data_IF_681941318722
#
_entry.id   IF_681941318722
#
_cell.length_a   1.000
_cell.length_b   1.000
_cell.length_c   1.000
_cell.angle_alpha   90.00
_cell.angle_beta   90.00
_cell.angle_gamma   90.00
#
_symmetry.space_group_name_H-M   'P 1'
#
loop_
_entity.id
_entity.type
_entity.pdbx_description
1 polymer ?
#
# COMPACT_ATOMS: atom_id res chain seq x y z
N UNK A 1 -26.24 16.28 -21.72
CA UNK A 1 -25.48 18.03 -21.56
C UNK A 1 -23.93 16.81 -21.56
N UNK A 2 -22.82 17.45 -22.28
CA UNK A 2 -21.82 17.09 -21.51
C UNK A 2 -21.45 17.78 -20.20
N UNK A 3 -20.67 16.41 -19.41
CA UNK A 3 -19.79 17.14 -17.99
C UNK A 3 -18.83 17.88 -18.66
N UNK A 4 -17.86 17.81 -19.31
CA UNK A 4 -17.18 18.93 -19.47
C UNK A 4 -16.69 18.96 -21.60
N UNK A 5 -16.75 20.30 -21.77
CA UNK A 5 -16.97 20.70 -23.28
C UNK A 5 -15.65 21.83 -23.36
N UNK A 6 -15.21 22.13 -24.53
CA UNK A 6 -14.08 23.13 -25.00
C UNK A 6 -15.06 24.06 -25.96
N UNK A 7 -15.50 24.86 -26.06
CA UNK A 7 -15.95 25.81 -27.11
C UNK A 7 -14.94 26.13 -28.04
N UNK A 8 -14.51 25.57 -29.27
CA UNK A 8 -13.37 26.05 -30.37
C UNK A 8 -14.14 27.37 -30.63
N UNK A 9 -15.16 27.77 -30.79
CA UNK A 9 -15.42 29.21 -31.69
C UNK A 9 -15.21 30.33 -30.41
N UNK A 10 -15.28 30.18 -29.39
CA UNK A 10 -15.17 31.33 -28.47
C UNK A 10 -13.86 30.91 -27.54
N UNK A 11 -13.48 29.86 -27.87
CA UNK A 11 -12.02 29.76 -26.18
C UNK A 11 -11.99 29.60 -25.45
N UNK A 12 -13.59 28.85 -24.91
CA UNK A 12 -14.06 28.54 -23.42
C UNK A 12 -14.12 27.39 -23.23
N UNK A 13 -14.08 26.95 -21.69
CA UNK A 13 -13.88 26.31 -21.50
C UNK A 13 -15.61 25.92 -20.96
N UNK A 14 -16.20 24.89 -20.53
CA UNK A 14 -17.69 24.79 -20.26
C UNK A 14 -17.53 23.22 -19.21
N UNK A 15 -17.54 23.36 -17.89
CA UNK A 15 -17.50 22.49 -16.99
C UNK A 15 -18.98 22.13 -16.38
N UNK A 16 -19.97 21.20 -16.27
CA UNK A 16 -21.53 21.07 -15.69
C UNK A 16 -21.98 22.20 -16.48
N UNK A 17 -21.60 22.89 -17.20
CA UNK A 17 -22.38 24.07 -17.96
C UNK A 17 -22.31 25.58 -17.64
N UNK A 18 -21.50 25.61 -16.51
CA UNK A 18 -20.38 27.04 -16.00
C UNK A 18 -19.59 26.84 -16.62
N UNK A 19 -19.48 28.29 -17.25
CA UNK A 19 -18.26 28.83 -17.93
C UNK A 19 -16.59 28.50 -16.93
N UNK A 20 -16.06 27.99 -17.54
CA UNK A 20 -14.76 27.67 -16.51
C UNK A 20 -12.94 29.05 -16.55
N UNK A 21 -12.91 29.40 -15.69
CA UNK A 21 -11.68 30.01 -15.86
C UNK A 21 -9.91 28.78 -16.08
N UNK A 22 -9.28 29.39 -17.26
CA UNK A 22 -7.96 28.62 -17.75
C UNK A 22 -7.11 29.82 -16.42
N UNK A 23 -5.67 28.51 -16.51
CA UNK A 23 -5.11 29.50 -15.75
C UNK A 23 -3.95 30.27 -16.97
N UNK A 24 -2.88 31.17 -16.21
CA UNK A 24 -2.60 31.69 -17.43
C UNK A 24 -1.48 30.92 -18.43
N UNK A 25 -1.33 29.78 -18.70
CA UNK A 25 -0.54 29.24 -19.65
C UNK A 25 -1.47 28.50 -20.55
N UNK A 26 -3.09 28.71 -19.84
CA UNK A 26 -4.41 28.69 -20.81
C UNK A 26 -5.21 27.37 -20.02
N UNK A 27 -4.62 26.41 -19.37
CA UNK A 27 -5.17 24.97 -18.71
C UNK A 27 -6.07 24.94 -18.12
N UNK A 28 -7.21 24.07 -18.09
CA UNK A 28 -8.48 24.02 -17.84
C UNK A 28 -8.33 23.11 -16.40
N UNK A 29 -9.01 24.17 -15.68
CA UNK A 29 -9.13 23.96 -13.44
C UNK A 29 -9.95 23.38 -13.12
N UNK A 30 -9.65 22.70 -12.83
CA UNK A 30 -10.91 21.80 -12.16
C UNK A 30 -10.89 21.14 -10.92
N UNK A 31 -12.46 21.46 -10.14
CA UNK A 31 -11.85 21.96 -8.30
C UNK A 31 -12.49 20.22 -8.25
N UNK A 32 -12.36 20.17 -6.67
CA UNK A 32 -11.95 18.67 -6.48
C UNK A 32 -13.55 18.22 -6.65
N UNK A 33 -14.50 18.69 -5.63
CA UNK A 33 -15.60 18.99 -5.23
C UNK A 33 -16.57 18.38 -6.33
N UNK A 34 -16.21 18.85 -8.04
CA UNK A 34 -17.14 18.08 -8.57
C UNK A 34 -16.23 17.34 -9.87
N UNK A 35 -15.72 16.61 -9.15
CA UNK A 35 -14.74 15.78 -10.02
C UNK A 35 -15.61 14.24 -10.37
N UNK A 36 -16.27 14.16 -9.77
CA UNK A 36 -17.29 12.74 -9.27
C UNK A 36 -18.33 13.09 -10.37
N UNK A 37 -18.37 13.62 -10.24
CA UNK A 37 -19.69 14.16 -11.65
C UNK A 37 -19.16 14.14 -12.92
N UNK A 38 -18.34 15.04 -13.17
CA UNK A 38 -17.59 14.75 -14.54
C UNK A 38 -17.49 13.24 -14.99
N UNK A 39 -17.46 13.09 -16.24
CA UNK A 39 -17.33 11.90 -16.87
C UNK A 39 -16.01 11.97 -17.74
N UNK A 40 -15.24 11.26 -17.62
CA UNK A 40 -13.41 10.98 -18.12
C UNK A 40 -13.67 11.17 -19.69
N UNK A 41 -14.67 10.39 -20.51
CA UNK A 41 -14.96 10.56 -22.00
C UNK A 41 -14.95 12.03 -22.19
N UNK A 42 -16.10 13.35 -21.61
CA UNK A 42 -16.48 14.10 -21.61
C UNK A 42 -15.12 15.05 -21.74
N UNK A 43 -14.08 14.65 -20.60
CA UNK A 43 -12.90 15.67 -20.26
C UNK A 43 -11.39 15.38 -21.19
N UNK A 44 -11.99 13.62 -21.67
CA UNK A 44 -10.77 13.51 -22.92
C UNK A 44 -11.08 14.26 -24.59
N UNK A 45 -12.59 14.18 -24.70
CA UNK A 45 -13.52 14.86 -25.97
C UNK A 45 -13.15 16.40 -25.72
N UNK A 46 -13.23 16.70 -24.79
CA UNK A 46 -12.32 18.48 -24.92
C UNK A 46 -11.19 19.02 -24.66
N UNK A 47 -10.54 17.83 -24.47
CA UNK A 47 -8.79 18.06 -24.29
C UNK A 47 -8.42 18.03 -25.90
N UNK A 48 -9.09 17.01 -26.67
CA UNK A 48 -9.37 16.60 -27.97
C UNK A 48 -9.44 17.79 -28.75
N UNK A 49 -10.20 18.49 -28.57
CA UNK A 49 -11.17 19.74 -29.12
C UNK A 49 -10.28 20.91 -29.22
N UNK A 50 -9.54 21.20 -27.50
CA UNK A 50 -8.53 22.12 -27.55
C UNK A 50 -7.52 21.74 -28.16
N UNK A 51 -6.91 20.86 -27.98
CA UNK A 51 -5.69 20.29 -28.81
C UNK A 51 -5.22 20.72 -30.71
N UNK A 52 -6.98 20.50 -31.08
CA UNK A 52 -7.07 20.95 -32.00
C UNK A 52 -6.94 22.64 -32.57
N UNK A 53 -6.75 23.11 -32.08
CA UNK A 53 -6.44 24.12 -31.79
C UNK A 53 -5.36 25.14 -31.14
N UNK A 54 -4.52 24.30 -30.25
CA UNK A 54 -3.16 24.64 -30.17
C UNK A 54 -2.62 23.39 -30.33
N UNK A 55 -0.86 23.60 -30.13
CA UNK A 55 -0.12 21.90 -30.53
C UNK A 55 -0.49 21.03 -29.69
N UNK A 56 -0.50 20.11 -29.83
CA UNK A 56 -1.45 18.66 -28.92
C UNK A 56 -0.52 18.65 -27.61
N UNK A 57 0.67 18.72 -27.70
CA UNK A 57 1.32 18.34 -26.35
C UNK A 57 0.93 19.72 -25.54
N UNK A 58 -0.05 20.49 -25.46
CA UNK A 58 -0.52 21.60 -24.87
C UNK A 58 -1.78 21.26 -24.30
N UNK A 59 -1.97 20.46 -24.43
CA UNK A 59 -3.63 20.25 -23.93
C UNK A 59 -3.51 19.49 -22.18
N UNK A 60 -4.00 20.82 -21.04
CA UNK A 60 -4.02 19.80 -20.00
C UNK A 60 -4.79 20.19 -19.15
N UNK A 61 -5.25 19.50 -18.04
CA UNK A 61 -6.52 20.09 -17.11
C UNK A 61 -5.88 19.70 -15.63
N UNK A 62 -5.66 20.61 -14.65
CA UNK A 62 -5.31 20.68 -13.67
C UNK A 62 -6.45 20.78 -12.99
N UNK A 63 -6.05 19.66 -11.34
CA UNK A 63 -6.84 20.12 -9.95
C UNK A 63 -6.69 20.80 -9.44
N UNK A 64 -7.72 21.75 -8.98
CA UNK A 64 -7.42 23.01 -8.07
C UNK A 64 -7.72 21.77 -6.73
N UNK A 65 -6.49 22.36 -5.69
CA UNK A 65 -6.75 21.84 -4.26
C UNK A 65 -7.20 22.80 -3.47
N UNK A 66 -7.45 24.38 -3.65
CA UNK A 66 -8.46 24.61 -3.17
C UNK A 66 -9.67 25.05 -3.12
N UNK A 67 -10.88 25.75 -2.79
CA UNK A 67 -11.78 26.05 -2.76
C UNK A 67 -12.00 27.35 -3.67
N UNK A 68 -13.30 27.19 -3.92
CA UNK A 68 -13.45 27.99 -5.38
C UNK A 68 -13.78 29.47 -4.57
N UNK A 69 -13.34 30.42 -5.72
CA UNK A 69 -13.17 31.65 -5.11
C UNK A 69 -12.03 32.00 -4.62
N UNK A 70 -10.75 30.85 -4.88
CA UNK A 70 -9.55 31.62 -4.50
C UNK A 70 -8.47 31.17 -5.75
N UNK A 71 -8.66 32.71 -6.21
CA UNK A 71 -7.88 32.86 -7.40
C UNK A 71 -6.22 33.28 -7.07
N UNK A 72 -5.82 32.33 -7.49
CA UNK A 72 -4.27 32.40 -7.33
C UNK A 72 -4.04 31.93 -8.94
N UNK A 73 -3.52 32.99 -9.55
CA UNK A 73 -2.69 32.65 -10.78
C UNK A 73 -1.64 31.31 -11.19
N UNK A 74 -1.37 30.89 -10.11
CA UNK A 74 -0.53 30.14 -9.11
C UNK A 74 -1.43 28.96 -9.19
N UNK A 75 -2.31 28.60 -8.36
CA UNK A 75 -2.72 28.29 -7.26
C UNK A 75 -2.68 26.79 -7.42
N UNK A 76 -2.15 26.26 -5.99
CA UNK A 76 -1.99 25.10 -5.78
C UNK A 76 -2.68 23.80 -6.40
N UNK A 77 -1.95 23.04 -7.05
CA UNK A 77 -2.92 22.47 -7.79
C UNK A 77 -2.53 20.95 -7.01
N UNK A 78 -3.30 19.98 -7.28
CA UNK A 78 -3.04 18.66 -7.03
C UNK A 78 -1.64 17.81 -7.96
N UNK A 79 -1.16 17.48 -7.09
CA UNK A 79 0.59 16.79 -7.64
C UNK A 79 0.24 15.88 -8.61
N UNK A 80 -1.34 15.65 -9.41
CA UNK A 80 -1.91 14.69 -10.38
C UNK A 80 -2.68 15.46 -11.20
N UNK A 81 -2.10 15.71 -12.61
CA UNK A 81 -3.17 16.30 -13.52
C UNK A 81 -3.08 15.38 -14.59
N UNK A 82 -4.15 15.85 -15.93
CA UNK A 82 -4.29 15.41 -16.75
C UNK A 82 -4.00 15.69 -18.33
N UNK A 83 -3.74 15.27 -18.97
CA UNK A 83 -2.79 15.54 -20.06
C UNK A 83 -3.42 14.31 -21.28
N UNK A 84 -3.79 14.94 -23.08
CA UNK A 84 -4.34 14.59 -24.17
C UNK A 84 -2.66 14.06 -24.55
N UNK A 85 -2.06 13.10 -24.68
CA UNK A 85 -1.21 12.73 -25.55
C UNK A 85 -1.19 12.71 -27.28
N UNK A 86 -2.33 13.07 -27.54
CA UNK A 86 -2.41 12.31 -29.05
C UNK A 86 -3.65 10.93 -29.39
N UNK A 87 -3.22 10.02 -28.20
CA UNK A 87 -4.08 9.40 -28.37
C UNK A 87 -4.79 8.45 -27.23
N UNK A 88 -4.06 8.82 -26.03
CA UNK A 88 -4.82 8.40 -24.56
C UNK A 88 -5.14 9.60 -23.78
N UNK A 89 -6.33 9.75 -23.05
CA UNK A 89 -6.18 10.52 -22.15
C UNK A 89 -5.04 9.79 -20.69
N UNK A 90 -4.07 10.54 -20.33
CA UNK A 90 -2.99 10.30 -19.54
C UNK A 90 -2.90 11.02 -18.39
N UNK A 91 -2.59 10.20 -17.15
CA UNK A 91 -2.80 10.73 -15.74
C UNK A 91 -1.37 10.82 -15.61
N UNK A 92 -0.58 12.23 -14.91
CA UNK A 92 0.54 12.66 -15.25
C UNK A 92 0.71 13.14 -13.95
N UNK A 93 1.92 13.09 -13.24
CA UNK A 93 2.57 13.44 -11.89
C UNK A 93 3.53 13.46 -11.80
N UNK A 94 4.21 14.80 -11.20
CA UNK A 94 5.72 14.61 -10.62
C UNK A 94 5.86 13.64 -9.42
N UNK A 95 6.95 13.12 -9.08
CA UNK A 95 7.82 12.56 -7.81
C UNK A 95 8.82 13.12 -7.74
N UNK A 96 9.57 13.04 -6.46
CA UNK A 96 10.34 13.45 -6.05
C UNK A 96 10.81 12.41 -5.29
N UNK A 97 12.39 12.10 -5.08
CA UNK A 97 13.14 11.11 -4.98
C UNK A 97 14.72 11.63 -4.24
N UNK A 98 15.02 10.85 -3.06
CA UNK A 98 16.45 11.39 -3.16
C UNK A 98 17.24 11.14 -3.88
N UNK A 99 18.09 12.17 -4.09
CA UNK A 99 19.04 12.22 -5.33
C UNK A 99 20.82 11.48 -4.52
N UNK A 100 20.51 10.16 -4.51
CA UNK A 100 21.79 9.75 -3.13
C UNK A 100 22.37 8.70 -4.33
N UNK A 101 23.09 9.74 -5.45
CA UNK A 101 24.01 9.19 -6.34
C UNK A 101 23.52 7.67 -7.29
N UNK A 102 22.58 7.36 -7.14
CA UNK A 102 21.89 6.52 -8.00
C UNK A 102 21.68 7.34 -9.28
N UNK A 103 22.45 6.76 -10.50
CA UNK A 103 21.98 6.76 -12.26
C UNK A 103 20.60 6.69 -12.56
N UNK A 104 20.46 7.94 -13.27
CA UNK A 104 19.16 8.52 -13.76
C UNK A 104 17.99 7.60 -14.29
N UNK A 105 19.04 6.66 -14.67
CA UNK A 105 18.28 5.52 -15.44
C UNK A 105 17.85 4.07 -14.49
N UNK A 106 18.77 4.09 -13.59
CA UNK A 106 18.38 3.31 -12.24
C UNK A 106 17.04 3.41 -11.58
N UNK A 107 17.55 5.22 -11.14
CA UNK A 107 15.93 5.83 -10.79
C UNK A 107 15.10 5.33 -11.28
N UNK A 108 14.69 5.98 -12.87
CA UNK A 108 13.64 5.59 -13.68
C UNK A 108 13.12 4.24 -13.90
N UNK A 109 14.02 3.23 -14.18
CA UNK A 109 13.67 1.99 -14.38
C UNK A 109 12.81 1.31 -13.09
N UNK A 110 13.32 1.53 -11.68
CA UNK A 110 13.03 1.33 -10.55
C UNK A 110 11.46 2.01 -10.22
N UNK A 111 11.31 3.43 -10.59
CA UNK A 111 10.09 3.72 -10.61
C UNK A 111 9.00 2.87 -11.53
N UNK A 112 9.42 2.58 -12.59
CA UNK A 112 8.73 1.73 -13.55
C UNK A 112 8.17 0.27 -12.99
N UNK A 113 9.41 -0.38 -12.87
CA UNK A 113 9.06 -1.67 -11.96
C UNK A 113 8.52 -1.80 -10.98
N UNK A 114 8.21 -0.75 -9.82
CA UNK A 114 7.38 -0.28 -8.66
C UNK A 114 6.09 -0.22 -9.58
N UNK A 115 5.95 0.78 -10.62
CA UNK A 115 4.15 0.99 -11.01
C UNK A 115 3.86 0.28 -11.76
N UNK A 116 4.44 -0.54 -12.43
CA UNK A 116 3.74 -1.39 -13.79
C UNK A 116 2.83 -2.08 -13.07
N UNK A 117 3.13 -2.97 -11.94
CA UNK A 117 2.10 -3.77 -11.58
C UNK A 117 0.52 -3.29 -11.20
N UNK A 118 0.28 -1.88 -10.80
CA UNK A 118 -0.34 -0.83 -10.21
C UNK A 118 -0.99 -0.66 -12.07
N UNK A 119 -0.20 0.11 -12.55
CA UNK A 119 -1.00 0.24 -14.12
C UNK A 119 -1.79 -0.77 -14.86
N UNK A 120 -1.03 -2.00 -14.29
CA UNK A 120 -1.74 -3.19 -15.16
C UNK A 120 -3.06 -3.74 -14.12
N UNK A 121 -3.05 -3.31 -12.59
CA UNK A 121 -4.47 -3.58 -12.14
C UNK A 121 -5.44 -2.61 -12.23
N UNK A 122 -4.95 -1.44 -12.47
CA UNK A 122 -6.09 -0.69 -12.79
C UNK A 122 -6.23 -0.20 -14.52
N UNK A 123 -6.47 -1.70 -14.92
CA UNK A 123 -6.30 -1.42 -16.69
C UNK A 123 -5.54 -0.85 -17.65
N UNK A 124 -4.77 0.07 -16.47
CA UNK A 124 -4.11 1.25 -17.88
C UNK A 124 -2.77 0.76 -18.49
N UNK A 125 -2.83 1.68 -19.08
CA UNK A 125 -1.46 1.51 -20.20
C UNK A 125 -0.46 2.40 -20.61
N UNK A 126 0.74 2.09 -20.95
CA UNK A 126 1.61 3.37 -21.66
C UNK A 126 2.34 4.21 -20.84
N UNK A 127 2.73 3.12 -19.71
CA UNK A 127 3.52 4.06 -18.30
C UNK A 127 5.27 4.30 -19.01
N UNK A 128 5.17 5.65 -19.18
CA UNK A 128 6.10 6.08 -18.95
C UNK A 128 6.81 7.17 -17.84
N UNK A 129 7.99 7.11 -18.24
CA UNK A 129 8.53 7.64 -16.57
C UNK A 129 10.30 8.05 -17.17
N UNK A 130 9.74 9.52 -17.35
CA UNK A 130 10.64 10.37 -17.52
C UNK A 130 11.55 11.46 -16.31
N UNK A 131 13.21 11.50 -16.62
CA UNK A 131 14.01 12.44 -15.54
C UNK A 131 13.07 13.81 -15.78
N UNK A 132 12.87 14.40 -15.49
CA UNK A 132 12.20 15.95 -15.03
C UNK A 132 13.44 16.74 -14.39
N UNK A 133 14.29 17.51 -15.75
CA UNK A 133 15.83 18.29 -15.43
C UNK A 133 15.06 19.36 -14.61
N UNK A 134 13.87 19.71 -14.87
CA UNK A 134 13.83 20.85 -15.04
C UNK A 134 13.43 21.76 -13.48
N UNK A 135 12.92 20.07 -12.63
CA UNK A 135 12.69 20.30 -11.41
C UNK A 135 14.00 19.13 -10.65
N UNK A 136 14.81 19.18 -11.24
CA UNK A 136 15.75 18.24 -10.35
C UNK A 136 16.30 19.14 -9.60
N UNK A 137 16.49 19.08 -8.20
CA UNK A 137 17.33 20.25 -7.84
C UNK A 137 18.76 19.34 -7.08
N UNK A 138 19.60 20.54 -6.08
CA UNK A 138 20.95 19.96 -5.87
C UNK A 138 20.88 18.83 -5.02
N UNK A 139 19.73 18.20 -4.55
CA UNK A 139 19.46 16.81 -3.75
C UNK A 139 18.72 16.29 -3.69
N UNK A 140 17.80 16.18 -4.70
CA UNK A 140 16.30 15.56 -5.42
C UNK A 140 16.37 15.22 -6.92
N UNK A 141 16.13 13.83 -6.95
CA UNK A 141 16.26 13.29 -8.12
C UNK A 141 14.48 13.61 -8.38
N UNK A 142 14.39 14.22 -9.88
CA UNK A 142 12.98 14.71 -9.84
C UNK A 142 12.21 13.31 -11.15
N UNK A 143 11.47 12.44 -11.27
CA UNK A 143 10.77 11.94 -13.12
C UNK A 143 9.20 12.63 -12.72
N UNK A 144 9.13 12.70 -13.85
CA UNK A 144 7.61 12.78 -14.43
C UNK A 144 7.25 11.25 -14.75
N UNK A 145 5.79 10.89 -13.96
CA UNK A 145 5.26 9.67 -14.25
C UNK A 145 3.96 10.15 -15.23
N UNK A 146 3.82 9.28 -16.21
CA UNK A 146 2.67 9.03 -17.16
C UNK A 146 2.23 7.90 -17.60
N UNK A 147 0.88 7.15 -17.21
CA UNK A 147 0.20 6.64 -17.68
C UNK A 147 -1.32 6.46 -18.23
N UNK A 148 -1.67 5.95 -19.01
CA UNK A 148 -2.84 5.86 -19.11
C UNK A 148 -3.93 5.14 -18.67
N UNK A 149 -5.34 5.37 -18.62
CA UNK A 149 -6.40 4.52 -18.03
C UNK A 149 -7.95 4.75 -18.33
N UNK A 150 -8.20 3.74 -18.46
CA UNK A 150 -9.38 3.30 -18.88
C UNK A 150 -10.45 4.49 -18.58
N UNK A 151 -11.29 4.97 -19.80
CA UNK A 151 -12.11 5.98 -19.26
C UNK A 151 -13.83 5.65 -19.55
N UNK A 152 -13.67 4.76 -19.87
CA UNK A 152 -15.45 4.17 -20.33
C UNK A 152 -15.85 3.62 -18.67
N UNK A 153 -17.15 4.60 -18.56
CA UNK A 153 -18.16 4.79 -17.22
C UNK A 153 -17.47 4.84 -15.75
N UNK A 154 -16.19 6.18 -16.51
CA UNK A 154 -15.68 6.53 -15.05
C UNK A 154 -16.02 8.17 -14.88
N UNK A 155 -15.74 7.81 -13.53
CA UNK A 155 -15.35 9.71 -13.51
C UNK A 155 -13.82 10.28 -13.37
N UNK A 156 -14.10 11.54 -13.49
CA UNK A 156 -12.76 12.61 -13.25
C UNK A 156 -12.19 12.31 -11.90
N UNK A 157 -13.11 11.74 -10.95
CA UNK A 157 -12.40 11.66 -9.40
C UNK A 157 -11.83 9.92 -9.56
N UNK A 158 -12.26 9.42 -10.09
CA UNK A 158 -11.78 7.96 -10.33
C UNK A 158 -10.24 8.24 -10.91
N UNK A 159 -10.07 8.18 -11.91
CA UNK A 159 -8.73 9.00 -12.69
C UNK A 159 -7.97 9.41 -11.95
N UNK A 160 -8.31 10.52 -11.39
CA UNK A 160 -7.52 11.24 -10.23
C UNK A 160 -7.04 10.35 -9.28
N UNK A 161 -8.08 9.16 -8.56
CA UNK A 161 -7.60 8.48 -7.40
C UNK A 161 -6.70 7.29 -7.79
N UNK A 162 -6.19 7.17 -8.93
CA UNK A 162 -5.40 5.98 -9.89
C UNK A 162 -4.24 6.89 -9.41
N UNK A 163 -3.70 8.19 -10.49
CA UNK A 163 -3.09 9.07 -10.03
C UNK A 163 -2.26 9.42 -8.72
N UNK A 164 -3.28 9.73 -7.65
CA UNK A 164 -2.79 9.29 -6.09
C UNK A 164 -2.41 8.03 -5.75
N UNK A 165 -3.22 7.37 -6.02
CA UNK A 165 -2.04 5.93 -5.22
C UNK A 165 -1.11 5.73 -6.67
N UNK A 166 -1.10 5.91 -7.21
CA UNK A 166 0.16 6.03 -7.85
C UNK A 166 1.35 6.36 -7.08
N UNK A 167 1.03 7.86 -6.74
CA UNK A 167 1.92 9.01 -5.85
C UNK A 167 1.99 8.31 -4.50
N UNK A 168 1.19 7.25 -4.06
CA UNK A 168 1.41 6.84 -2.88
C UNK A 168 2.21 5.97 -2.79
N UNK A 169 2.63 4.67 -3.98
CA UNK A 169 2.94 3.95 -3.99
C UNK A 169 5.01 4.53 -4.57
N UNK A 170 4.50 5.49 -5.00
CA UNK A 170 6.11 6.32 -5.54
C UNK A 170 6.74 6.68 -3.87
N UNK A 171 5.75 7.59 -3.03
CA UNK A 171 6.71 8.23 -1.55
C UNK A 171 6.94 6.77 -1.15
N UNK A 172 5.91 5.57 -1.01
CA UNK A 172 6.38 4.42 -0.10
C UNK A 172 7.33 3.80 -0.08
N UNK A 173 7.88 3.86 -1.66
CA UNK A 173 8.84 3.01 -1.83
C UNK A 173 10.48 3.80 -2.35
N UNK A 174 10.11 5.12 -2.53
CA UNK A 174 11.21 5.66 -2.47
C UNK A 174 12.51 6.03 -1.05
N UNK A 175 11.93 5.43 -0.15
CA UNK A 175 12.53 5.35 0.96
C UNK A 175 13.56 3.87 1.00
N UNK A 176 14.29 3.58 -0.47
CA UNK A 176 15.26 2.78 -0.64
C UNK A 176 14.53 0.95 -0.12
N UNK A 177 13.47 1.12 0.61
CA UNK A 177 13.12 -0.55 0.57
C UNK A 177 11.76 -0.94 0.84
N UNK A 178 11.08 -1.90 0.69
CA UNK A 178 9.95 -2.30 1.24
C UNK A 178 9.59 -2.30 2.20
N UNK A 179 9.75 -2.03 3.17
CA UNK A 179 9.41 -2.29 4.69
C UNK A 179 8.01 -2.83 4.79
N UNK A 180 7.83 -3.54 6.35
CA UNK A 180 6.85 -3.74 6.68
C UNK A 180 6.12 -2.62 7.08
N UNK A 181 6.99 -1.40 7.76
CA UNK A 181 5.76 -0.32 7.99
C UNK A 181 5.40 0.91 6.85
N UNK A 182 6.35 0.93 5.61
CA UNK A 182 5.73 1.14 4.42
C UNK A 182 4.20 0.79 3.94
N UNK A 183 4.63 -0.84 4.02
CA UNK A 183 3.39 -1.90 3.64
C UNK A 183 2.15 -1.91 4.39
N UNK A 184 2.37 -1.56 6.01
CA UNK A 184 1.39 -1.19 7.01
C UNK A 184 0.84 -0.02 6.85
N UNK A 185 1.71 1.48 6.01
CA UNK A 185 0.82 2.28 6.39
C UNK A 185 -0.42 2.71 4.64
N UNK A 186 0.34 2.15 3.58
CA UNK A 186 -0.31 1.60 2.76
C UNK A 186 -1.28 1.25 2.72
N UNK A 187 -1.62 -0.24 3.61
CA UNK A 187 -3.40 -1.27 3.80
C UNK A 187 -3.80 -0.01 4.68
N UNK A 188 -2.89 0.80 5.52
CA UNK A 188 -3.89 1.47 6.31
C UNK A 188 -4.99 2.77 5.31
N UNK A 189 -3.81 3.34 4.91
CA UNK A 189 -4.54 4.55 4.06
C UNK A 189 -5.55 3.71 2.87
N UNK A 190 -5.71 2.40 2.89
CA UNK A 190 -6.90 2.20 1.57
C UNK A 190 -6.10 1.51 0.49
N UNK A 191 -4.84 1.48 0.48
CA UNK A 191 -4.07 0.87 -0.57
C UNK A 191 -3.71 -0.40 -0.95
N UNK A 192 -4.56 -1.12 -0.33
CA UNK A 192 -3.82 -2.48 -0.25
C UNK A 192 -4.02 -3.00 -1.46
N UNK A 193 -5.06 -2.90 -2.50
CA UNK A 193 -4.77 -3.34 -3.78
C UNK A 193 -2.99 -3.11 -4.57
N UNK A 194 -2.48 -2.33 -3.98
CA UNK A 194 -0.98 -2.08 -4.40
C UNK A 194 0.31 -3.34 -3.71
N UNK A 195 -0.44 -4.24 -3.21
CA UNK A 195 0.15 -5.18 -2.71
C UNK A 195 0.10 -6.59 -3.41
N UNK A 196 -0.69 -6.13 -4.75
CA UNK A 196 -0.61 -7.21 -5.72
C UNK A 196 0.52 -6.95 -6.40
N UNK A 197 1.54 -8.63 -6.55
CA UNK A 197 2.69 -9.25 -6.93
C UNK A 197 3.90 -9.03 -5.98
N UNK A 198 3.27 -8.62 -4.57
CA UNK A 198 3.79 -8.84 -3.31
C UNK A 198 4.47 -10.37 -2.96
N UNK A 199 5.88 -10.51 -3.18
CA UNK A 199 5.79 -12.24 -2.32
C UNK A 199 5.78 -12.21 -1.49
N UNK A 200 5.47 -13.47 -0.72
CA UNK A 200 5.29 -13.75 0.76
C UNK A 200 7.29 -13.60 1.09
N UNK A 201 7.34 -13.61 2.50
CA UNK A 201 8.80 -13.43 2.73
C UNK A 201 8.81 -13.67 4.46
N UNK A 202 9.98 -12.90 4.91
CA UNK A 202 10.54 -13.24 6.47
C UNK A 202 9.66 -11.96 7.06
N UNK A 203 9.26 -10.82 6.57
CA UNK A 203 8.15 -9.91 7.29
C UNK A 203 6.76 -9.79 6.61
N UNK A 204 6.70 -10.39 5.54
CA UNK A 204 4.98 -10.52 4.92
C UNK A 204 4.31 -11.63 4.59
N UNK A 205 3.28 -12.01 5.07
CA UNK A 205 2.38 -12.78 4.66
C UNK A 205 0.68 -12.64 4.62
N UNK A 206 0.45 -13.30 3.55
CA UNK A 206 -0.95 -13.06 3.01
C UNK A 206 -2.16 -13.97 3.17
N UNK A 207 -3.18 -14.13 3.74
CA UNK A 207 -4.14 -15.07 4.15
C UNK A 207 -5.33 -14.60 3.35
N UNK A 208 -6.23 -15.99 2.91
CA UNK A 208 -7.43 -15.52 2.06
C UNK A 208 -8.55 -14.90 3.00
N UNK A 209 -8.72 -15.72 4.15
CA UNK A 209 -9.84 -15.83 4.45
C UNK A 209 -9.32 -15.75 6.44
N UNK A 210 -10.24 -14.94 6.63
CA UNK A 210 -10.10 -15.31 8.38
C UNK A 210 -10.01 -15.92 9.61
N UNK A 211 -8.98 -15.71 10.15
CA UNK A 211 -8.93 -17.09 11.52
C UNK A 211 -10.34 -17.05 12.00
N UNK A 212 -10.88 -18.71 12.01
CA UNK A 212 -11.89 -18.78 12.13
C UNK A 212 -12.14 -18.47 13.76
N UNK A 213 -13.25 -18.27 14.65
CA UNK A 213 -13.65 -18.16 15.43
C UNK A 213 -13.58 -19.93 16.47
N UNK A 214 -12.30 -20.44 16.21
CA UNK A 214 -12.26 -21.62 16.76
C UNK A 214 -11.01 -21.60 17.76
N UNK A 215 -10.99 -22.93 18.56
CA UNK A 215 -9.67 -23.07 19.39
C UNK A 215 -8.30 -23.00 18.21
N UNK A 216 -8.87 -24.07 17.23
CA UNK A 216 -7.58 -23.75 16.38
C UNK A 216 -7.77 -22.56 15.86
N UNK A 217 -8.12 -21.75 15.66
CA UNK A 217 -8.23 -20.63 14.60
C UNK A 217 -7.70 -19.46 15.49
N UNK A 218 -7.75 -19.46 16.63
CA UNK A 218 -6.82 -18.84 17.44
C UNK A 218 -5.79 -18.82 18.00
N UNK A 219 -5.27 -20.01 17.95
CA UNK A 219 -3.72 -20.90 17.86
C UNK A 219 -2.77 -20.50 16.77
N UNK A 220 -3.88 -20.21 15.82
CA UNK A 220 -2.90 -20.35 14.16
C UNK A 220 -3.01 -18.88 14.19
N UNK A 221 -3.45 -17.79 14.62
CA UNK A 221 -3.88 -16.29 14.48
C UNK A 221 -2.64 -16.39 15.72
N UNK A 222 -2.41 -17.29 16.71
CA UNK A 222 -1.34 -16.38 17.74
C UNK A 222 -0.03 -17.38 17.28
N UNK A 223 0.26 -18.36 16.56
CA UNK A 223 1.44 -18.56 16.28
C UNK A 223 1.83 -17.97 15.05
N UNK A 224 1.02 -17.41 14.20
CA UNK A 224 1.26 -16.71 12.81
C UNK A 224 2.00 -15.10 13.35
N UNK A 225 1.07 -14.66 14.92
CA UNK A 225 2.01 -13.48 15.06
C UNK A 225 2.93 -13.70 15.51
N UNK A 226 3.49 -15.00 17.22
CA UNK A 226 4.21 -15.27 17.40
C UNK A 226 5.91 -15.37 16.13
N UNK A 227 5.58 -15.89 15.35
CA UNK A 227 6.75 -16.01 14.27
C UNK A 227 7.07 -14.56 14.29
N UNK A 228 6.44 -13.61 13.60
CA UNK A 228 6.83 -12.42 13.70
C UNK A 228 7.65 -11.62 14.66
N UNK A 229 6.38 -11.44 16.09
CA UNK A 229 7.64 -11.66 17.35
C UNK A 229 9.26 -11.68 17.71
N UNK A 230 9.10 -12.85 17.06
CA UNK A 230 10.25 -13.79 17.43
C UNK A 230 11.50 -13.57 16.15
N UNK A 231 10.90 -12.62 15.11
CA UNK A 231 12.21 -12.64 14.24
C UNK A 231 12.61 -11.23 14.45
N UNK A 232 13.46 -11.06 13.49
CA UNK A 232 13.98 -9.39 13.55
C UNK A 232 13.52 -8.48 13.21
N UNK A 233 12.97 -8.18 12.44
CA UNK A 233 12.20 -6.76 11.41
C UNK A 233 10.22 -6.68 11.97
N UNK A 234 10.28 -8.00 12.46
CA UNK A 234 8.81 -8.04 12.99
C UNK A 234 8.07 -8.77 11.85
N UNK A 235 6.85 -8.27 11.84
CA UNK A 235 6.51 -8.15 10.03
C UNK A 235 4.60 -7.72 10.15
N UNK A 236 4.16 -8.10 8.93
CA UNK A 236 3.02 -8.17 8.66
C UNK A 236 1.81 -9.01 8.47
N UNK A 237 1.05 -9.54 8.88
CA UNK A 237 -0.22 -10.38 7.64
C UNK A 237 -1.47 -9.48 7.34
N UNK A 238 -1.67 -9.57 6.25
CA UNK A 238 -2.42 -9.28 4.72
C UNK A 238 -3.56 -10.04 4.68
N UNK A 239 -4.99 -9.84 5.57
CA UNK A 239 -6.23 -11.09 5.56
C UNK A 239 -6.98 -10.62 4.76
N UNK A 240 -7.30 -11.13 3.39
CA UNK A 240 -8.60 -10.95 2.24
C UNK A 240 -7.72 -10.79 0.66
N UNK A 241 -6.79 -11.70 1.34
CA UNK A 241 -5.56 -11.40 -0.40
C UNK A 241 -5.21 -13.02 -0.63
N UNK A 242 -5.54 -12.82 -1.80
CA UNK A 242 -5.27 -14.33 -2.58
C UNK A 242 -3.95 -14.23 -3.37
N UNK A 243 -3.19 -15.73 -3.19
CA UNK A 243 -1.90 -15.87 -3.32
C UNK A 243 -2.08 -16.85 -4.58
N UNK A 244 -0.77 -17.03 -5.16
CA UNK A 244 -0.19 -17.81 -6.36
C UNK A 244 0.76 -18.88 -5.79
N UNK A 245 1.13 -20.26 -5.73
CA UNK A 245 2.83 -20.48 -6.04
C UNK A 245 3.82 -19.82 -7.26
N UNK A 246 4.77 -19.73 -6.82
CA UNK A 246 5.87 -19.62 -7.66
C UNK A 246 7.35 -19.56 -7.17
N UNK A 247 8.07 -20.22 -8.42
CA UNK A 247 9.30 -20.77 -7.73
C UNK A 247 9.75 -20.13 -6.32
N UNK A 248 10.38 -20.47 -5.37
CA UNK A 248 10.79 -20.40 -3.87
C UNK A 248 9.45 -19.27 -3.26
N UNK A 249 8.25 -19.21 -3.56
CA UNK A 249 7.43 -18.87 -2.76
C UNK A 249 6.26 -19.14 -3.08
N UNK A 250 5.45 -17.56 -2.40
CA UNK A 250 4.08 -17.27 -3.16
C UNK A 250 3.78 -16.32 -2.79
N UNK A 251 3.41 -15.24 -4.06
CA UNK A 251 3.23 -13.89 -4.48
C UNK A 251 1.55 -13.42 -4.70
N UNK A 252 1.10 -12.66 -3.89
CA UNK A 252 -0.11 -12.44 -4.08
C UNK A 252 -0.79 -11.51 -5.40
N UNK A 253 -1.51 -12.37 -5.73
CA UNK A 253 -1.98 -12.79 -6.88
C UNK A 253 -3.60 -11.55 -7.03
N UNK A 254 -4.47 -11.33 -5.81
CA UNK A 254 -5.19 -10.40 -6.01
C UNK A 254 -5.95 -10.25 -4.30
N UNK A 255 -5.97 -8.85 -3.85
CA UNK A 255 -6.63 -8.40 -3.26
C UNK A 255 -8.44 -8.67 -3.16
N UNK A 256 -9.08 -9.44 -2.19
CA UNK A 256 -10.69 -10.29 -2.60
C UNK A 256 -11.69 -9.20 -1.71
N UNK A 257 -10.47 -9.15 -0.52
CA UNK A 257 -10.68 -9.00 0.90
C UNK A 257 -12.04 -10.14 1.65
N UNK A 258 -12.79 -9.72 2.94
CA UNK A 258 -12.80 -9.99 3.57
C UNK A 258 -14.75 -9.98 4.21
N UNK A 259 -15.28 -10.61 4.68
CA UNK A 259 -16.20 -9.98 5.22
C UNK A 259 -16.04 -9.90 7.05
N UNK A 260 -15.50 -8.69 7.34
CA UNK A 260 -14.93 -8.34 8.62
C UNK A 260 -15.90 -8.24 9.65
N UNK A 261 -15.95 -8.94 10.21
CA UNK A 261 -17.08 -8.48 11.46
C UNK A 261 -16.91 -7.20 12.17
N UNK A 262 -17.78 -6.53 12.65
CA UNK A 262 -17.22 -5.15 13.54
C UNK A 262 -16.74 -5.64 14.96
N UNK A 263 -15.66 -5.11 15.24
CA UNK A 263 -14.37 -5.52 16.66
C UNK A 263 -13.74 -6.65 16.15
N UNK A 264 -13.28 -6.79 14.74
CA UNK A 264 -12.68 -7.50 14.34
C UNK A 264 -11.45 -7.55 15.21
N UNK A 265 -11.19 -6.60 14.98
CA UNK A 265 -10.01 -6.20 16.50
C UNK A 265 -10.10 -6.19 17.35
N UNK A 266 -10.57 -6.11 17.88
CA UNK A 266 -10.58 -6.08 19.72
C UNK A 266 -10.71 -7.82 19.74
N UNK A 267 -11.09 -8.55 19.15
CA UNK A 267 -11.37 -10.40 18.68
C UNK A 267 -9.85 -10.64 18.72
N UNK A 268 -9.21 -10.12 17.55
CA UNK A 268 -7.93 -10.58 17.38
C UNK A 268 -7.17 -10.43 18.77
N UNK A 269 -7.18 -9.26 19.08
CA UNK A 269 -6.25 -9.02 20.69
C UNK A 269 -6.68 -9.58 21.60
N UNK A 270 -8.06 -10.00 21.95
CA UNK A 270 -8.10 -10.53 23.04
C UNK A 270 -7.89 -12.12 22.81
N UNK A 271 -7.71 -12.67 21.68
CA UNK A 271 -6.95 -14.13 21.37
C UNK A 271 -5.53 -13.83 21.23
N UNK A 272 -4.96 -12.85 20.77
CA UNK A 272 -3.26 -12.75 21.48
C UNK A 272 -2.93 -12.87 22.57
N UNK A 273 -3.56 -11.72 23.95
CA UNK A 273 -3.82 -11.70 25.14
C UNK A 273 -3.84 -13.18 26.08
N UNK A 274 -4.77 -14.05 25.36
CA UNK A 274 -5.00 -15.40 25.91
C UNK A 274 -3.88 -16.02 25.70
N UNK A 275 -3.42 -16.04 24.00
CA UNK A 275 -2.72 -17.28 23.62
C UNK A 275 -1.16 -17.15 23.60
N UNK A 276 -0.58 -15.80 23.44
CA UNK A 276 0.10 -15.15 23.40
C UNK A 276 1.26 -14.59 24.64
N UNK A 277 2.32 -15.01 24.72
CA UNK A 277 3.28 -14.72 25.77
C UNK A 277 5.02 -14.75 25.32
N UNK A 278 5.38 -13.57 26.37
CA UNK A 278 4.82 -12.09 26.75
C UNK A 278 4.05 -11.50 26.16
N UNK A 279 3.06 -10.69 26.74
CA UNK A 279 2.12 -9.70 25.30
C UNK A 279 3.07 -9.10 24.58
N UNK A 280 2.83 -9.15 23.34
CA UNK A 280 3.63 -8.16 22.06
C UNK A 280 3.23 -6.76 22.36
N UNK A 281 4.66 -6.32 22.47
CA UNK A 281 4.24 -4.65 22.33
C UNK A 281 4.11 -3.58 20.93
N UNK A 282 2.90 -3.23 20.93
CA UNK A 282 2.53 -2.23 19.40
C UNK A 282 1.99 -2.46 18.38
N UNK A 283 1.71 -4.31 18.43
CA UNK A 283 0.77 -4.82 17.54
C UNK A 283 -0.62 -3.67 17.06
N UNK A 284 -0.78 -4.16 16.10
CA UNK A 284 -1.65 -3.07 15.45
C UNK A 284 -2.90 -3.89 14.81
N UNK A 285 -4.03 -3.85 14.61
CA UNK A 285 -4.86 -4.58 14.20
C UNK A 285 -5.91 -3.64 13.43
N UNK A 286 -5.65 -3.70 12.13
CA UNK A 286 -6.57 -2.71 11.30
C UNK A 286 -7.80 -3.49 11.02
N UNK A 287 -8.79 -3.26 10.37
CA UNK A 287 -9.75 -3.53 9.35
C UNK A 287 -10.01 -2.31 8.28
N UNK A 288 -9.65 -2.48 6.89
CA UNK A 288 -9.98 -1.63 5.89
C UNK A 288 -10.79 -1.74 5.36
N UNK A 289 -11.83 -1.10 4.76
CA UNK A 289 -13.05 -1.05 3.86
C UNK A 289 -12.19 -1.29 2.32
N UNK A 290 -12.61 -1.54 1.34
CA UNK A 290 -12.64 -2.04 0.27
C UNK A 290 -13.80 -1.37 -0.49
N UNK A 291 -13.55 -1.21 -1.90
CA UNK A 291 -14.71 -0.35 -2.81
C UNK A 291 -15.63 -1.24 -3.02
N UNK A 292 -15.34 -2.53 -2.87
CA UNK A 292 -16.40 -3.70 -3.31
C UNK A 292 -17.49 -4.24 -1.83
N UNK A 293 -17.38 -2.87 -0.63
CA UNK A 293 -18.34 -3.78 0.49
C UNK A 293 -17.35 -4.31 1.13
N UNK A 294 -16.42 -5.39 1.25
CA UNK A 294 -15.57 -6.12 2.20
C UNK A 294 -14.77 -5.57 2.68
N UNK A 295 -13.80 -5.87 3.60
CA UNK A 295 -12.42 -5.23 4.02
C UNK A 295 -11.29 -6.31 4.31
N UNK A 296 -10.03 -5.47 4.10
CA UNK A 296 -8.72 -6.39 4.58
C UNK A 296 -8.43 -6.11 5.87
N UNK A 297 -8.32 -7.04 6.64
CA UNK A 297 -7.46 -7.17 8.01
C UNK A 297 -5.96 -7.13 7.86
N UNK A 298 -5.42 -5.94 8.46
CA UNK A 298 -3.85 -5.86 8.63
C UNK A 298 -3.80 -6.28 10.08
N UNK A 299 -2.28 -7.30 10.00
CA UNK A 299 -2.18 -7.66 12.03
C UNK A 299 -0.57 -7.06 11.48
N UNK A 300 -0.51 -5.81 12.06
CA UNK A 300 0.86 -5.51 12.08
C UNK A 300 1.76 -5.31 12.91
N UNK A 301 2.85 -6.69 13.28
CA UNK A 301 3.44 -7.02 14.33
C UNK A 301 4.95 -5.82 13.87
N UNK A 302 5.37 -4.76 15.00
CA UNK A 302 6.70 -4.43 15.39
C UNK A 302 7.61 -5.16 15.40
N UNK A 303 8.79 -5.03 15.20
CA UNK A 303 9.89 -5.77 16.04
C UNK A 303 10.48 -5.83 17.75
N UNK A 304 9.94 -6.65 18.25
CA UNK A 304 10.10 -7.04 19.78
C UNK A 304 11.57 -6.43 19.99
N UNK A 305 11.60 -6.43 21.53
CA UNK A 305 12.62 -6.33 22.03
C UNK A 305 13.41 -7.72 22.24
N UNK A 306 14.65 -8.27 22.06
CA UNK A 306 15.08 -9.08 22.23
C UNK A 306 15.14 -9.82 23.32
N UNK A 307 15.23 -9.21 24.83
CA UNK A 307 14.75 -9.52 25.99
C UNK A 307 13.60 -10.52 25.97
N UNK A 308 12.51 -9.68 25.29
CA UNK A 308 11.20 -10.32 25.72
C UNK A 308 11.31 -11.50 24.40
N UNK A 309 11.89 -12.07 24.16
CA UNK A 309 11.92 -13.35 23.14
C UNK A 309 12.66 -14.39 24.30
N UNK A 310 12.20 -15.94 24.11
CA UNK A 310 11.30 -15.88 22.68
C UNK A 310 9.58 -16.04 23.02
N UNK A 311 8.71 -15.72 22.47
CA UNK A 311 6.85 -15.62 22.13
C UNK A 311 6.72 -16.28 22.14
N UNK A 312 6.09 -17.17 23.33
CA UNK A 312 5.35 -18.50 23.46
C UNK A 312 3.94 -18.64 23.28
N UNK A 313 3.24 -19.21 22.48
CA UNK A 313 2.06 -19.86 22.19
C UNK A 313 1.20 -21.16 22.93
N UNK A 314 0.56 -20.90 24.02
CA UNK A 314 -0.44 -21.40 24.88
C UNK A 314 -1.09 -22.63 23.71
N UNK A 315 -1.06 -23.78 24.05
CA UNK A 315 -1.74 -24.80 22.98
C UNK A 315 -1.41 -25.47 21.65
N UNK A 316 -1.51 -26.52 21.30
CA UNK A 316 -0.72 -27.02 20.24
C UNK A 316 -1.55 -27.10 18.91
N UNK A 317 -1.68 -27.19 18.17
CA UNK A 317 -2.46 -28.22 17.19
C UNK A 317 -1.47 -29.40 16.67
N UNK A 318 -1.41 -30.76 17.03
CA UNK A 318 -1.01 -31.77 16.50
C UNK A 318 -1.28 -32.08 14.63
N UNK A 319 -0.84 -32.79 14.61
CA UNK A 319 -0.63 -33.28 13.05
C UNK A 319 -1.64 -34.07 12.37
N UNK A 320 -2.62 -34.27 13.33
CA UNK A 320 -3.84 -34.92 13.18
C UNK A 320 -5.45 -33.74 13.19
N UNK A 321 -4.94 -32.81 13.47
CA UNK A 321 -6.07 -31.48 13.53
C UNK A 321 -6.10 -31.65 15.03
N UNK A 322 -6.10 -32.39 15.94
CA UNK A 322 -6.51 -32.44 17.44
C UNK A 322 -5.53 -31.16 18.00
N UNK A 323 -6.53 -30.60 18.81
CA UNK A 323 -5.73 -29.30 19.86
C UNK A 323 -5.70 -29.81 21.46
N UNK A 324 -3.94 -29.62 21.52
CA UNK A 324 -3.66 -30.06 22.90
C UNK A 324 -3.38 -28.58 23.82
N UNK A 325 -4.03 -28.46 24.44
CA UNK A 325 -3.93 -26.95 25.09
C UNK A 325 -3.30 -26.84 26.61
N UNK A 326 -2.17 -27.91 26.72
CA UNK A 326 -1.64 -28.13 27.74
C UNK A 326 0.14 -27.65 27.50
N UNK A 327 0.41 -28.35 25.60
CA UNK A 327 1.43 -27.49 25.27
C UNK A 327 1.83 -26.36 24.83
N UNK A 328 3.22 -25.89 24.96
CA UNK A 328 4.03 -24.74 24.69
C UNK A 328 4.51 -24.61 23.49
N UNK A 329 4.59 -23.89 22.33
CA UNK A 329 4.76 -23.89 21.05
C UNK A 329 5.87 -22.50 21.37
N UNK A 330 7.17 -22.72 20.62
CA UNK A 330 8.37 -21.50 20.32
C UNK A 330 7.88 -21.90 18.51
N UNK A 331 7.57 -21.20 18.45
CA UNK A 331 7.48 -20.95 16.39
C UNK A 331 8.55 -20.04 16.10
N UNK A 332 9.60 -20.46 15.52
CA UNK A 332 10.82 -19.42 14.94
C UNK A 332 10.68 -19.82 13.55
N UNK A 333 10.58 -18.08 12.55
CA UNK A 333 10.31 -18.28 10.79
C UNK A 333 11.99 -17.96 10.46
N UNK A 334 11.99 -19.19 9.45
CA UNK A 334 13.36 -19.26 9.18
C UNK A 334 13.05 -19.25 7.62
N UNK A 335 13.26 -18.67 7.07
CA UNK A 335 12.86 -18.14 5.56
C UNK A 335 11.16 -18.16 5.54
N UNK A 336 10.78 -18.87 4.19
CA UNK A 336 9.35 -19.56 4.87
C UNK A 336 8.96 -20.23 5.64
N UNK A 337 9.71 -21.41 6.19
CA UNK A 337 9.39 -22.58 6.68
C UNK A 337 9.69 -21.75 8.51
N UNK A 338 8.91 -22.65 9.66
CA UNK A 338 8.12 -22.57 10.61
C UNK A 338 9.31 -23.79 11.04
N UNK A 339 10.43 -23.68 11.80
CA UNK A 339 11.44 -24.78 12.69
C UNK A 339 10.69 -24.58 14.40
N UNK A 340 10.35 -25.52 14.77
CA UNK A 340 9.70 -25.44 16.26
C UNK A 340 10.88 -25.69 16.84
N UNK A 341 11.24 -24.67 18.08
CA UNK A 341 12.03 -25.16 19.20
C UNK A 341 11.92 -26.21 19.96
N UNK A 342 12.68 -27.45 19.91
CA UNK A 342 12.83 -28.34 20.27
C UNK A 342 12.59 -28.85 21.87
N UNK A 343 12.40 -29.76 22.81
CA UNK A 343 12.52 -30.14 24.36
C UNK A 343 13.90 -29.59 24.42
N UNK A 344 15.28 -30.17 24.06
CA UNK A 344 16.28 -29.72 24.38
C UNK A 344 16.66 -28.75 24.35
N UNK A 345 16.19 -27.65 23.24
CA UNK A 345 17.06 -26.30 23.38
C UNK A 345 15.95 -25.16 24.34
N UNK A 346 15.04 -25.69 24.56
CA UNK A 346 14.06 -24.92 25.97
C UNK A 346 14.71 -25.29 27.22
N UNK A 347 15.27 -26.94 27.26
CA UNK A 347 15.70 -27.14 28.55
C UNK A 347 17.14 -26.26 28.80
N UNK A 348 17.93 -26.19 27.57
CA UNK A 348 19.06 -25.54 27.57
C UNK A 348 18.65 -24.44 28.02
N UNK A 349 17.96 -23.32 27.33
CA UNK A 349 18.29 -22.08 27.81
C UNK A 349 17.26 -21.71 29.49
N UNK A 350 17.20 -22.68 29.67
CA UNK A 350 16.32 -22.39 30.78
C UNK A 350 17.52 -22.98 32.12
N UNK A 351 18.57 -23.97 31.58
CA UNK A 351 19.64 -24.58 32.53
C UNK A 351 20.73 -22.88 32.18
N UNK A 352 21.00 -23.05 31.30
CA UNK A 352 22.37 -21.54 31.46
C UNK A 352 21.24 -20.15 32.11
N UNK A 353 20.17 -19.88 32.11
CA UNK A 353 19.65 -18.90 33.04
C UNK A 353 19.49 -19.13 34.61
N UNK A 354 19.08 -20.81 35.04
CA UNK A 354 19.61 -20.90 36.60
C UNK A 354 20.66 -20.68 36.43
N UNK A 355 21.99 -21.06 35.78
CA UNK A 355 23.24 -21.49 36.25
C UNK A 355 23.30 -19.46 36.71
N UNK A 356 23.17 -18.94 35.59
CA UNK A 356 23.66 -17.40 35.48
C UNK A 356 22.87 -16.88 36.97
N UNK A 357 21.41 -17.02 36.98
CA UNK A 357 20.99 -16.67 38.52
C UNK A 357 21.92 -16.78 39.53
N UNK A 358 22.23 -18.39 40.18
CA UNK A 358 23.01 -19.33 40.74
C UNK A 358 24.52 -18.20 40.96
N UNK A 359 24.93 -17.89 40.04
CA UNK A 359 26.55 -16.95 39.67
C UNK A 359 26.30 -15.59 40.09
N UNK A 360 25.49 -15.17 39.97
CA UNK A 360 25.43 -13.67 40.53
C UNK A 360 25.28 -13.38 42.27
N UNK A 361 24.06 -14.32 42.74
CA UNK A 361 24.28 -14.45 44.44
C UNK A 361 25.42 -15.02 44.86
N UNK A 362 26.24 -15.63 44.56
CA UNK A 362 27.39 -15.98 44.66
C UNK A 362 28.69 -15.19 44.36
N UNK A 363 29.14 -14.25 43.60
CA UNK A 363 29.69 -12.91 43.55
C UNK A 363 29.06 -11.68 44.23
N UNK A 364 27.79 -11.50 45.18
CA UNK A 364 27.42 -10.49 45.60
C UNK A 364 27.58 -10.85 47.20
N UNK A 365 28.59 -11.91 47.44
CA UNK A 365 28.70 -11.78 48.77
C UNK A 365 29.96 -12.21 49.08
#
# INVERSE_FOLDING_TARGET
MRSVEYSQADAIWLVAGEERAVDWEGYLQLFKDELQTLVASDLRDGLIAEAGTMEPSHARAYVVSVPRGYEEEYGPYEPVHFEWDGVNLTVVMLHTGPSDGIHEDVFVDRIRELLQPFVDYCDGTDLDVEFAYEWAGALDSAVTIRFAVPIADRSVADILSDGMDALRLCHAFSARAITRESVGNLVRGGAAHLLVGQEEGNWFDAKQMLYEDTLTGHISLAQDVARFCNAEDGGLILIGAKTKPIPGGEVVKRIRGVEAPLGIDARYSGILDRYLYPLPAGVRINSVPLPNGKSVVAVDVPPQQETQKPFLVHGAIRADGEVEGAFISIVQRRGEASVPITAPMIHATLAAGRARLRGEDSRSS
#
